data_IF_061112447326
#
_entry.id   IF_061112447326
#
_cell.length_a   1.000
_cell.length_b   1.000
_cell.length_c   1.000
_cell.angle_alpha   90.00
_cell.angle_beta   90.00
_cell.angle_gamma   90.00
#
_symmetry.space_group_name_H-M   'P 1'
#
loop_
_entity.id
_entity.type
_entity.pdbx_description
1 polymer ?
#
# COMPACT_ATOMS: atom_id res chain seq x y z
N UNK A 1 30.78 -40.81 -39.30
CA UNK A 1 31.77 -39.80 -37.93
C UNK A 1 31.66 -38.57 -38.74
N UNK A 2 30.83 -38.64 -39.51
CA UNK A 2 31.34 -36.81 -40.45
C UNK A 2 29.86 -35.87 -39.86
N UNK A 3 28.80 -36.26 -40.21
CA UNK A 3 27.73 -35.80 -40.35
C UNK A 3 27.44 -35.41 -38.50
N UNK A 4 28.12 -36.41 -37.57
CA UNK A 4 27.58 -35.96 -36.37
C UNK A 4 28.95 -34.64 -35.36
N UNK A 5 30.04 -34.46 -36.38
CA UNK A 5 30.89 -33.34 -35.72
C UNK A 5 30.22 -32.13 -36.84
N UNK A 6 29.47 -31.88 -37.92
CA UNK A 6 28.69 -30.81 -38.66
C UNK A 6 27.55 -30.70 -37.44
N UNK A 7 27.02 -31.49 -36.99
CA UNK A 7 26.06 -31.08 -36.32
C UNK A 7 26.48 -30.83 -35.09
N UNK A 8 27.51 -31.52 -33.71
CA UNK A 8 28.10 -30.18 -32.81
C UNK A 8 28.50 -29.00 -33.45
N UNK A 9 29.03 -28.25 -34.78
CA UNK A 9 29.09 -27.04 -35.55
C UNK A 9 27.63 -26.46 -35.57
N UNK A 10 26.76 -26.76 -35.80
CA UNK A 10 25.63 -26.39 -35.56
C UNK A 10 24.64 -25.58 -34.55
N UNK A 11 25.37 -26.33 -33.41
CA UNK A 11 25.53 -25.81 -31.58
C UNK A 11 25.64 -24.28 -31.75
N UNK A 12 26.10 -23.68 -32.37
CA UNK A 12 26.55 -21.99 -32.59
C UNK A 12 24.99 -21.68 -32.85
N UNK A 13 24.03 -22.36 -33.29
CA UNK A 13 22.86 -21.80 -33.49
C UNK A 13 21.79 -22.00 -32.59
N UNK A 14 22.37 -22.52 -31.09
CA UNK A 14 21.65 -22.37 -29.86
C UNK A 14 22.35 -21.17 -28.98
N UNK A 15 23.12 -20.83 -29.27
CA UNK A 15 24.29 -19.80 -28.25
C UNK A 15 23.35 -18.28 -29.07
N UNK A 16 22.30 -17.70 -29.83
CA UNK A 16 22.13 -16.66 -30.17
C UNK A 16 21.37 -15.90 -29.34
N UNK A 17 22.18 -15.82 -28.43
CA UNK A 17 22.63 -14.49 -27.57
C UNK A 17 23.18 -12.98 -28.67
N UNK A 18 23.57 -13.57 -29.78
CA UNK A 18 24.44 -12.31 -30.57
C UNK A 18 23.65 -12.10 -31.59
N UNK A 19 22.64 -12.68 -32.22
CA UNK A 19 21.68 -12.52 -33.24
C UNK A 19 20.42 -12.32 -32.37
N UNK A 20 19.60 -11.12 -32.61
CA UNK A 20 18.35 -10.97 -32.82
C UNK A 20 17.12 -11.48 -33.33
N UNK A 21 16.55 -12.45 -32.76
CA UNK A 21 15.70 -13.10 -33.74
C UNK A 21 14.21 -11.93 -34.11
N UNK A 22 14.26 -10.62 -33.36
CA UNK A 22 12.95 -10.05 -33.66
C UNK A 22 12.92 -9.55 -35.27
N UNK A 23 14.81 -9.25 -35.63
CA UNK A 23 14.96 -9.19 -37.15
C UNK A 23 14.48 -10.41 -38.02
N UNK A 24 13.71 -11.20 -37.70
CA UNK A 24 13.44 -12.72 -38.85
C UNK A 24 12.00 -11.80 -39.31
N UNK A 25 12.12 -12.15 -40.53
CA UNK A 25 11.22 -11.69 -41.12
C UNK A 25 9.99 -12.87 -41.66
N UNK A 26 8.25 -12.44 -40.70
CA UNK A 26 7.60 -13.30 -40.69
C UNK A 26 6.89 -14.33 -42.22
N UNK A 27 7.76 -13.18 -43.50
CA UNK A 27 6.69 -13.92 -44.81
C UNK A 27 8.02 -14.58 -45.26
N UNK A 28 7.05 -16.08 -45.67
CA UNK A 28 7.72 -17.37 -46.17
C UNK A 28 8.49 -16.67 -47.24
N UNK A 29 8.56 -15.29 -47.55
CA UNK A 29 9.63 -15.11 -48.76
C UNK A 29 10.82 -14.25 -48.20
N UNK A 30 11.29 -14.14 -47.15
CA UNK A 30 11.53 -13.58 -46.39
C UNK A 30 11.70 -11.80 -46.50
N UNK A 31 12.76 -11.27 -46.01
CA UNK A 31 12.42 -9.58 -46.44
C UNK A 31 12.98 -9.28 -47.87
N UNK A 32 11.94 -8.73 -48.26
CA UNK A 32 12.13 -8.47 -49.94
C UNK A 32 12.57 -7.07 -50.58
N UNK A 33 12.85 -6.22 -49.10
CA UNK A 33 13.57 -4.49 -49.55
C UNK A 33 14.84 -4.69 -48.91
N UNK A 34 15.80 -6.10 -48.91
CA UNK A 34 16.97 -6.05 -48.23
C UNK A 34 18.24 -5.62 -49.57
N UNK A 35 17.82 -5.83 -50.61
CA UNK A 35 18.98 -5.93 -51.41
C UNK A 35 19.09 -7.25 -52.21
N UNK A 36 18.94 -8.42 -51.18
CA UNK A 36 19.21 -9.78 -51.67
C UNK A 36 18.53 -10.40 -52.68
N UNK A 37 18.40 -11.79 -53.36
CA UNK A 37 18.16 -12.40 -54.04
C UNK A 37 16.74 -13.12 -53.22
N UNK A 38 15.31 -13.14 -53.71
CA UNK A 38 14.83 -13.85 -52.59
C UNK A 38 14.65 -15.09 -52.65
N UNK A 39 15.83 -15.67 -52.86
CA UNK A 39 16.15 -17.07 -52.35
C UNK A 39 17.12 -17.08 -50.91
N UNK A 40 17.65 -15.66 -50.56
CA UNK A 40 18.95 -15.63 -49.48
C UNK A 40 18.58 -14.28 -48.84
N UNK A 41 17.95 -14.35 -47.80
CA UNK A 41 17.43 -13.22 -46.42
C UNK A 41 19.31 -13.16 -45.59
N UNK A 42 19.56 -12.28 -44.54
CA UNK A 42 19.83 -12.08 -44.07
C UNK A 42 19.46 -12.35 -42.56
N UNK A 43 19.87 -12.82 -41.29
CA UNK A 43 19.61 -13.40 -40.11
C UNK A 43 20.09 -12.00 -39.18
N UNK A 44 20.90 -11.48 -39.23
CA UNK A 44 21.99 -10.73 -38.19
C UNK A 44 23.43 -10.74 -39.07
N UNK A 45 24.01 -9.90 -37.90
CA UNK A 45 25.81 -10.18 -37.82
C UNK A 45 26.25 -10.26 -36.82
N UNK A 46 27.41 -10.96 -37.16
CA UNK A 46 28.29 -11.36 -35.78
C UNK A 46 29.36 -11.39 -35.44
N UNK A 47 30.12 -10.27 -34.15
CA UNK A 47 31.19 -10.06 -34.54
C UNK A 47 32.28 -10.65 -34.36
N UNK A 48 33.40 -10.99 -35.12
CA UNK A 48 34.13 -11.83 -35.08
C UNK A 48 35.42 -11.36 -34.77
N UNK A 49 35.91 -9.77 -34.55
CA UNK A 49 37.10 -9.60 -34.13
C UNK A 49 36.18 -7.86 -34.11
N UNK A 50 36.65 -6.93 -33.10
CA UNK A 50 36.66 -5.28 -32.85
C UNK A 50 36.12 -4.64 -34.34
N UNK A 51 36.68 -5.46 -35.72
CA UNK A 51 36.15 -4.77 -36.50
C UNK A 51 35.63 -5.37 -38.00
N UNK A 52 35.40 -6.53 -37.58
CA UNK A 52 34.49 -7.39 -38.91
C UNK A 52 33.70 -7.84 -37.87
N UNK A 53 32.49 -7.89 -38.85
CA UNK A 53 31.12 -8.50 -38.56
C UNK A 53 31.20 -9.71 -39.63
N UNK A 54 30.59 -10.65 -38.94
CA UNK A 54 30.24 -11.97 -40.33
C UNK A 54 28.22 -11.98 -40.47
N UNK A 55 28.23 -11.42 -41.56
CA UNK A 55 26.77 -11.49 -41.89
C UNK A 55 26.14 -13.16 -41.59
N UNK A 56 25.12 -13.26 -41.20
CA UNK A 56 24.67 -14.96 -40.95
C UNK A 56 23.56 -14.23 -42.33
N UNK A 57 23.67 -14.96 -43.40
CA UNK A 57 22.76 -15.40 -44.62
C UNK A 57 22.36 -16.78 -44.34
N UNK A 58 20.99 -16.90 -44.82
CA UNK A 58 19.51 -17.81 -44.56
C UNK A 58 19.54 -18.05 -46.17
N UNK A 59 19.14 -19.70 -46.72
CA UNK A 59 19.23 -19.87 -47.77
C UNK A 59 18.21 -20.51 -48.09
N UNK A 60 16.88 -20.17 -48.84
CA UNK A 60 15.71 -20.85 -49.33
C UNK A 60 16.35 -21.94 -50.13
N UNK A 61 15.93 -23.63 -49.92
CA UNK A 61 16.32 -24.11 -50.31
C UNK A 61 15.10 -25.16 -50.60
N UNK A 62 14.90 -26.45 -51.62
CA UNK A 62 13.75 -27.53 -51.41
C UNK A 62 14.28 -28.13 -50.86
N UNK A 63 12.46 -28.60 -50.20
CA UNK A 63 12.91 -29.49 -48.73
C UNK A 63 12.30 -30.83 -49.91
N UNK A 64 12.69 -31.87 -49.45
CA UNK A 64 12.37 -33.23 -49.30
C UNK A 64 10.70 -33.76 -49.78
N UNK A 65 9.52 -33.12 -49.25
CA UNK A 65 8.16 -32.80 -49.04
C UNK A 65 7.94 -32.10 -50.75
N UNK A 66 8.83 -31.39 -51.48
CA UNK A 66 8.15 -30.61 -52.03
C UNK A 66 8.10 -29.09 -52.08
N UNK A 67 8.18 -28.41 -50.77
CA UNK A 67 8.19 -27.55 -50.00
C UNK A 67 9.58 -26.56 -49.91
N UNK A 68 9.59 -25.32 -49.74
CA UNK A 68 11.18 -24.70 -49.37
C UNK A 68 11.32 -23.97 -47.82
N UNK A 69 12.14 -24.94 -47.59
CA UNK A 69 12.61 -24.38 -46.18
C UNK A 69 13.80 -23.16 -46.28
N UNK A 70 13.92 -22.26 -44.89
CA UNK A 70 15.24 -21.80 -44.87
C UNK A 70 16.16 -22.09 -44.57
N UNK A 71 17.66 -22.26 -44.79
CA UNK A 71 18.95 -23.07 -43.91
C UNK A 71 19.68 -22.48 -43.96
N UNK A 72 20.84 -22.33 -43.23
CA UNK A 72 21.71 -21.44 -42.96
C UNK A 72 22.19 -21.58 -44.24
N UNK A 73 23.02 -20.29 -45.14
CA UNK A 73 23.64 -20.79 -45.89
C UNK A 73 25.26 -21.15 -46.27
N UNK A 74 25.68 -21.77 -47.35
CA UNK A 74 27.05 -22.39 -47.19
C UNK A 74 27.96 -20.96 -46.89
N UNK A 75 27.70 -20.19 -47.56
CA UNK A 75 28.70 -18.90 -47.17
C UNK A 75 28.84 -18.42 -45.69
N UNK A 76 28.70 -18.53 -45.03
CA UNK A 76 28.10 -18.56 -43.83
C UNK A 76 28.67 -19.27 -43.35
N UNK A 77 28.56 -20.61 -43.68
CA UNK A 77 28.75 -22.47 -43.07
C UNK A 77 30.51 -22.27 -42.74
N UNK A 78 31.09 -21.70 -43.93
CA UNK A 78 32.82 -20.93 -44.20
C UNK A 78 32.99 -20.24 -42.80
N UNK A 79 32.51 -19.43 -42.62
CA UNK A 79 32.88 -19.00 -41.29
C UNK A 79 33.03 -19.56 -39.78
N UNK A 80 31.60 -21.01 -39.50
CA UNK A 80 31.88 -21.77 -38.41
C UNK A 80 33.29 -21.88 -37.56
N UNK A 81 34.37 -22.30 -38.24
CA UNK A 81 35.70 -22.75 -37.73
C UNK A 81 35.96 -21.65 -36.81
N UNK A 82 35.68 -20.20 -37.36
CA UNK A 82 36.37 -18.75 -36.77
C UNK A 82 35.60 -18.41 -35.95
N UNK A 83 33.72 -18.57 -36.04
CA UNK A 83 33.38 -18.39 -34.79
C UNK A 83 33.52 -19.10 -33.49
N UNK A 84 33.45 -20.57 -34.06
CA UNK A 84 33.72 -21.73 -32.63
C UNK A 84 35.08 -21.14 -31.62
N UNK A 85 35.97 -20.55 -32.25
CA UNK A 85 37.45 -20.14 -32.06
C UNK A 85 36.67 -19.14 -30.50
N UNK A 86 36.00 -18.38 -31.25
CA UNK A 86 35.46 -17.08 -30.26
C UNK A 86 34.22 -17.59 -29.22
N UNK A 87 33.60 -17.71 -29.84
CA UNK A 87 31.72 -18.42 -29.25
C UNK A 87 31.91 -19.95 -28.67
N UNK A 88 32.72 -20.59 -29.25
CA UNK A 88 32.77 -21.96 -29.05
C UNK A 88 32.30 -22.72 -27.48
N UNK A 89 32.47 -23.77 -26.91
CA UNK A 89 32.51 -24.18 -25.78
C UNK A 89 34.14 -23.95 -25.10
N UNK A 90 34.42 -23.87 -23.83
CA UNK A 90 35.30 -24.16 -23.15
C UNK A 90 36.17 -25.66 -23.28
N UNK A 91 37.39 -25.80 -23.87
CA UNK A 91 37.84 -27.13 -23.78
C UNK A 91 37.62 -27.61 -22.52
N UNK A 92 37.32 -27.42 -21.51
CA UNK A 92 37.00 -28.60 -20.41
C UNK A 92 35.30 -28.95 -20.59
N UNK A 93 34.54 -28.25 -20.64
CA UNK A 93 33.38 -28.73 -21.50
C UNK A 93 32.99 -29.87 -22.54
N UNK A 94 33.77 -29.60 -23.21
CA UNK A 94 34.35 -30.75 -24.09
C UNK A 94 34.63 -32.03 -24.19
N UNK A 95 35.91 -31.90 -23.00
CA UNK A 95 36.50 -32.63 -22.05
C UNK A 95 35.42 -33.65 -21.34
N UNK A 96 34.62 -32.98 -20.64
CA UNK A 96 33.15 -33.29 -20.17
C UNK A 96 32.44 -34.12 -20.88
N UNK A 97 32.32 -33.83 -21.72
CA UNK A 97 31.00 -34.18 -22.81
C UNK A 97 31.74 -35.22 -23.74
N UNK A 98 33.30 -35.96 -23.66
CA UNK A 98 33.34 -36.91 -23.87
C UNK A 98 33.31 -37.84 -23.00
N UNK A 99 33.56 -37.68 -21.58
CA UNK A 99 33.53 -38.63 -20.69
C UNK A 99 32.06 -39.02 -19.71
N UNK A 100 30.94 -38.30 -20.16
CA UNK A 100 29.77 -38.39 -20.01
C UNK A 100 28.52 -39.70 -20.80
N UNK A 101 27.91 -40.23 -20.11
CA UNK A 101 26.92 -40.86 -20.98
C UNK A 101 25.90 -40.20 -21.72
N UNK A 102 26.23 -40.50 -23.00
CA UNK A 102 25.24 -39.79 -24.23
C UNK A 102 23.47 -40.13 -23.64
N UNK A 103 22.84 -39.07 -22.89
CA UNK A 103 21.69 -39.11 -22.65
C UNK A 103 21.06 -37.47 -22.89
N UNK A 104 19.92 -37.31 -23.30
CA UNK A 104 19.60 -36.24 -23.44
C UNK A 104 17.92 -36.42 -22.62
N UNK A 105 17.86 -34.92 -21.50
CA UNK A 105 17.02 -34.51 -20.68
C UNK A 105 16.53 -33.76 -21.16
N UNK A 106 15.30 -33.04 -21.35
CA UNK A 106 14.30 -32.21 -21.79
C UNK A 106 15.77 -30.65 -22.34
N UNK A 107 15.97 -31.98 -23.93
CA UNK A 107 16.12 -31.12 -24.64
C UNK A 107 17.97 -30.77 -24.34
N UNK A 108 18.18 -31.23 -22.69
CA UNK A 108 19.44 -30.30 -22.38
C UNK A 108 20.41 -31.60 -22.62
N UNK A 109 21.93 -31.56 -22.52
CA UNK A 109 23.24 -32.10 -23.23
C UNK A 109 23.12 -32.61 -21.42
N UNK A 110 23.86 -33.71 -21.63
CA UNK A 110 24.60 -34.84 -21.07
C UNK A 110 25.55 -33.57 -19.77
N UNK A 111 26.32 -32.97 -20.30
CA UNK A 111 26.98 -31.97 -19.09
C UNK A 111 26.13 -30.50 -18.78
N UNK A 112 25.33 -30.13 -19.71
CA UNK A 112 24.33 -29.41 -18.94
C UNK A 112 23.49 -29.73 -18.03
N UNK A 113 23.35 -30.64 -18.04
CA UNK A 113 22.18 -31.64 -16.98
C UNK A 113 23.31 -31.75 -15.32
N UNK A 114 24.59 -32.10 -15.81
CA UNK A 114 25.93 -32.32 -14.77
C UNK A 114 25.80 -31.18 -14.51
N UNK A 115 25.94 -29.90 -15.17
CA UNK A 115 26.58 -28.17 -15.36
C UNK A 115 25.07 -27.22 -13.96
N UNK A 116 24.02 -27.51 -14.62
CA UNK A 116 22.89 -26.93 -13.87
C UNK A 116 22.53 -28.04 -12.42
N UNK A 117 22.63 -29.46 -12.09
CA UNK A 117 23.20 -29.89 -11.17
C UNK A 117 23.95 -28.79 -10.13
N UNK A 118 25.09 -28.48 -10.56
CA UNK A 118 26.39 -28.02 -9.86
C UNK A 118 25.81 -26.90 -9.24
N UNK A 119 25.26 -25.75 -10.49
CA UNK A 119 24.84 -25.05 -9.90
C UNK A 119 23.39 -25.05 -8.92
N UNK A 120 22.84 -25.51 -9.35
CA UNK A 120 21.71 -25.83 -8.51
C UNK A 120 22.37 -26.40 -7.09
N UNK A 121 23.29 -26.86 -6.81
CA UNK A 121 23.71 -27.68 -5.43
C UNK A 121 24.75 -26.58 -4.66
N UNK A 122 25.53 -26.00 -6.04
CA UNK A 122 26.13 -24.66 -5.23
C UNK A 122 25.92 -23.52 -4.85
N UNK A 123 24.64 -23.09 -5.66
CA UNK A 123 24.06 -22.00 -4.87
C UNK A 123 22.74 -22.38 -4.07
N UNK A 124 22.36 -23.30 -3.78
CA UNK A 124 21.80 -23.93 -2.15
C UNK A 124 22.85 -23.62 -1.23
N UNK A 125 24.21 -24.23 -1.29
CA UNK A 125 25.35 -24.38 -0.65
C UNK A 125 25.85 -22.43 -0.18
N UNK A 126 25.77 -22.24 -0.96
CA UNK A 126 26.08 -20.05 -0.30
C UNK A 126 24.96 -19.96 0.05
N UNK A 127 23.85 -20.15 -0.09
CA UNK A 127 22.42 -19.47 0.07
C UNK A 127 22.22 -19.94 1.18
N UNK A 128 22.48 -21.25 1.73
CA UNK A 128 22.76 -21.78 3.37
C UNK A 128 23.21 -21.33 4.65
N UNK A 129 24.99 -21.10 3.66
CA UNK A 129 26.01 -20.81 4.39
C UNK A 129 25.80 -19.08 4.86
N UNK A 130 25.80 -18.35 3.95
CA UNK A 130 25.22 -17.13 4.29
C UNK A 130 24.48 -16.72 5.28
N UNK A 131 22.82 -17.96 5.09
CA UNK A 131 21.51 -18.20 6.07
C UNK A 131 22.30 -18.27 7.33
N UNK A 132 23.16 -19.18 7.51
CA UNK A 132 24.25 -19.60 9.11
C UNK A 132 24.60 -18.59 9.46
N UNK A 133 25.84 -17.99 8.41
CA UNK A 133 26.70 -16.78 9.04
C UNK A 133 25.30 -15.77 9.62
N UNK A 134 24.55 -15.33 8.65
CA UNK A 134 23.99 -14.15 9.43
C UNK A 134 22.83 -14.58 10.37
N UNK A 135 22.71 -15.53 10.35
CA UNK A 135 22.13 -15.98 11.91
C UNK A 135 22.89 -16.13 12.84
N UNK A 136 23.99 -16.88 12.75
CA UNK A 136 25.34 -16.71 13.76
C UNK A 136 25.22 -15.14 14.26
N UNK A 137 25.58 -14.06 12.99
CA UNK A 137 25.92 -13.03 13.62
C UNK A 137 24.81 -12.12 14.54
N UNK A 138 23.90 -12.26 14.16
CA UNK A 138 22.37 -11.55 14.81
C UNK A 138 21.69 -12.40 16.28
N UNK A 139 22.48 -13.43 16.83
CA UNK A 139 22.79 -14.54 17.74
C UNK A 139 23.28 -13.30 18.95
N UNK A 140 24.23 -12.55 18.46
CA UNK A 140 24.93 -11.90 19.66
C UNK A 140 24.25 -10.46 19.94
N UNK A 141 23.23 -10.06 18.79
CA UNK A 141 22.37 -8.91 19.39
C UNK A 141 20.97 -9.03 19.72
N UNK A 142 20.22 -9.21 20.86
CA UNK A 142 19.42 -9.50 21.18
C UNK A 142 18.26 -8.01 20.89
N UNK A 143 18.47 -7.13 20.77
CA UNK A 143 17.30 -6.12 20.66
C UNK A 143 17.39 -6.50 18.65
N UNK A 144 17.83 -7.15 18.00
CA UNK A 144 17.66 -7.36 16.49
C UNK A 144 16.97 -8.55 15.94
N UNK A 145 17.57 -9.57 16.68
CA UNK A 145 16.51 -10.91 16.76
C UNK A 145 16.12 -10.96 16.56
N UNK A 146 14.79 -11.06 17.09
CA UNK A 146 13.55 -11.30 16.84
C UNK A 146 13.50 -10.39 15.38
N UNK A 147 13.60 -9.21 15.13
CA UNK A 147 13.24 -8.43 14.20
C UNK A 147 13.60 -9.32 12.58
N UNK A 148 14.77 -9.14 12.52
CA UNK A 148 15.83 -9.89 11.94
C UNK A 148 16.04 -11.03 11.35
N UNK A 149 15.29 -12.19 12.04
CA UNK A 149 15.41 -13.19 12.47
C UNK A 149 14.42 -13.88 10.99
N UNK A 150 13.35 -13.45 11.26
CA UNK A 150 12.64 -13.59 9.80
C UNK A 150 12.67 -13.48 8.41
N UNK A 151 13.25 -11.83 8.29
CA UNK A 151 14.32 -11.56 7.43
C UNK A 151 15.16 -12.45 7.00
N UNK A 152 16.05 -13.15 7.54
CA UNK A 152 17.17 -13.91 7.16
C UNK A 152 17.00 -15.37 6.97
N UNK A 153 15.75 -15.57 7.48
CA UNK A 153 15.92 -17.08 8.00
C UNK A 153 14.63 -17.58 6.81
N UNK A 154 14.00 -16.89 6.04
CA UNK A 154 13.18 -17.35 4.48
C UNK A 154 13.65 -16.62 3.29
N UNK A 155 13.08 -15.25 3.28
CA UNK A 155 12.92 -14.58 1.66
C UNK A 155 14.35 -14.28 1.41
N UNK A 156 15.67 -13.73 2.51
CA UNK A 156 17.08 -13.73 2.13
C UNK A 156 17.63 -14.86 1.46
N UNK A 157 17.75 -15.85 1.87
CA UNK A 157 18.20 -17.38 1.12
C UNK A 157 17.42 -17.86 -0.20
N UNK A 158 16.62 -17.75 0.14
CA UNK A 158 15.52 -17.90 -1.39
C UNK A 158 16.11 -16.66 -2.34
N UNK A 159 16.23 -15.45 -2.19
CA UNK A 159 16.74 -14.57 -3.29
C UNK A 159 18.00 -14.97 -3.85
N UNK A 160 19.05 -15.15 -2.39
CA UNK A 160 20.28 -15.71 -3.24
C UNK A 160 20.66 -16.71 -3.89
N UNK A 161 19.77 -17.71 -3.52
CA UNK A 161 19.52 -19.08 -4.41
C UNK A 161 18.73 -19.00 -5.84
N UNK A 162 17.68 -18.38 -6.07
CA UNK A 162 17.01 -17.61 -7.69
C UNK A 162 18.21 -16.55 -8.16
N UNK A 163 19.01 -15.78 -7.29
CA UNK A 163 19.67 -15.29 -8.31
C UNK A 163 20.46 -15.81 -8.32
N UNK A 164 21.97 -16.74 -7.69
CA UNK A 164 22.63 -17.67 -8.64
C UNK A 164 21.83 -18.56 -9.35
N UNK A 165 21.28 -19.26 -9.16
CA UNK A 165 20.73 -19.81 -10.20
C UNK A 165 20.34 -19.69 -11.37
N UNK A 166 19.86 -18.33 -11.57
CA UNK A 166 19.41 -17.63 -12.48
C UNK A 166 21.21 -17.21 -13.78
N UNK A 167 22.05 -16.54 -12.63
CA UNK A 167 23.81 -16.62 -13.12
C UNK A 167 23.79 -17.79 -13.84
N UNK A 168 23.65 -18.49 -13.11
CA UNK A 168 24.57 -19.75 -13.39
C UNK A 168 23.75 -20.56 -14.46
N UNK A 169 22.59 -20.43 -14.87
CA UNK A 169 21.93 -20.67 -15.82
C UNK A 169 21.93 -19.99 -16.99
N UNK A 170 22.41 -18.77 -16.82
CA UNK A 170 23.08 -18.04 -18.07
C UNK A 170 24.32 -18.15 -18.76
N UNK A 171 24.67 -19.21 -18.15
CA UNK A 171 26.47 -19.01 -18.40
C UNK A 171 26.37 -20.62 -18.85
N UNK A 172 25.42 -21.62 -18.87
CA UNK A 172 24.96 -22.66 -19.31
C UNK A 172 24.81 -22.52 -20.76
N UNK A 173 24.84 -22.03 -21.69
CA UNK A 173 24.51 -21.67 -22.93
C UNK A 173 23.73 -22.72 -23.56
N UNK A 174 21.83 -22.37 -22.86
CA UNK A 174 21.21 -23.60 -22.84
C UNK A 174 20.53 -23.48 -24.44
N UNK A 175 20.26 -24.19 -24.76
CA UNK A 175 19.18 -24.48 -26.35
C UNK A 175 18.08 -23.66 -26.44
N UNK A 176 17.51 -23.32 -27.19
CA UNK A 176 16.38 -22.51 -27.07
C UNK A 176 15.41 -23.42 -26.78
N UNK A 177 14.82 -24.27 -27.16
CA UNK A 177 14.32 -25.43 -26.76
C UNK A 177 14.26 -25.95 -25.18
N UNK A 178 15.63 -26.18 -24.75
CA UNK A 178 15.83 -25.76 -22.98
C UNK A 178 15.41 -24.48 -22.40
N UNK A 179 15.85 -23.31 -23.05
CA UNK A 179 14.60 -22.10 -22.69
C UNK A 179 13.72 -21.82 -22.39
N UNK A 180 12.88 -22.53 -23.32
CA UNK A 180 11.54 -22.68 -22.90
C UNK A 180 10.97 -23.35 -21.41
N UNK A 181 11.65 -24.37 -21.37
CA UNK A 181 11.58 -24.79 -20.02
C UNK A 181 12.09 -24.27 -18.95
N UNK A 182 13.36 -24.12 -18.96
CA UNK A 182 14.20 -23.19 -18.73
C UNK A 182 14.12 -21.80 -18.59
N UNK A 183 12.95 -21.25 -18.59
CA UNK A 183 12.99 -19.92 -18.46
C UNK A 183 13.60 -18.88 -16.96
N UNK A 184 14.75 -18.66 -18.07
CA UNK A 184 15.70 -17.17 -17.21
C UNK A 184 14.88 -16.69 -16.75
N UNK A 185 14.06 -16.01 -17.32
CA UNK A 185 13.55 -14.49 -16.77
C UNK A 185 12.28 -14.75 -15.61
N UNK A 186 11.77 -16.03 -15.71
CA UNK A 186 10.85 -16.51 -14.60
C UNK A 186 12.03 -16.84 -13.57
N UNK A 187 13.20 -16.99 -13.26
CA UNK A 187 14.38 -17.54 -12.21
C UNK A 187 14.35 -15.85 -11.67
N UNK A 188 14.84 -15.12 -12.65
CA UNK A 188 14.72 -13.05 -12.47
C UNK A 188 13.28 -12.77 -11.37
N UNK A 189 11.94 -13.39 -12.29
CA UNK A 189 11.07 -12.61 -11.06
C UNK A 189 11.05 -13.37 -9.82
N UNK A 190 11.05 -14.74 -9.76
CA UNK A 190 11.18 -15.42 -8.37
C UNK A 190 12.01 -14.87 -7.81
N UNK A 191 13.54 -14.29 -7.81
CA UNK A 191 14.49 -13.86 -7.46
C UNK A 191 14.12 -12.09 -6.75
N UNK A 192 13.45 -11.52 -7.67
CA UNK A 192 12.77 -10.11 -7.55
C UNK A 192 12.08 -10.40 -6.25
N UNK A 193 10.62 -11.36 -6.32
CA UNK A 193 9.63 -11.45 -5.53
C UNK A 193 10.31 -11.87 -4.19
N UNK A 194 11.35 -12.66 -4.02
CA UNK A 194 11.84 -13.00 -2.55
C UNK A 194 12.39 -11.50 -2.13
N UNK A 195 13.17 -10.82 -3.46
CA UNK A 195 14.11 -9.26 -2.36
C UNK A 195 12.79 -8.44 -1.77
N UNK A 196 11.89 -8.50 -2.65
CA UNK A 196 10.24 -7.45 -2.31
C UNK A 196 9.88 -7.91 -1.17
N UNK A 197 9.94 -9.05 -0.43
CA UNK A 197 9.50 -10.03 0.62
C UNK A 197 10.57 -9.75 1.52
N UNK A 198 11.40 -9.65 0.76
CA UNK A 198 12.81 -9.41 1.87
C UNK A 198 12.74 -7.86 2.54
N UNK A 199 12.53 -6.98 1.53
CA UNK A 199 12.50 -5.76 1.61
C UNK A 199 11.09 -5.17 2.90
N UNK A 200 9.93 -5.56 2.26
CA UNK A 200 9.12 -5.96 3.41
C UNK A 200 8.93 -6.17 4.63
N UNK A 201 9.72 -7.39 4.76
CA UNK A 201 9.96 -7.59 6.39
C UNK A 201 11.04 -6.62 7.13
N UNK A 202 11.75 -6.29 6.52
CA UNK A 202 13.12 -5.17 6.54
C UNK A 202 12.36 -3.93 7.31
N UNK A 203 11.69 -3.61 6.08
CA UNK A 203 11.19 -2.44 6.76
C UNK A 203 10.43 -2.32 8.16
N UNK A 204 9.14 -3.51 7.74
CA UNK A 204 8.27 -3.66 9.03
C UNK A 204 9.06 -3.86 10.08
N UNK A 205 9.83 -4.71 10.18
CA UNK A 205 11.14 -4.95 11.53
C UNK A 205 11.71 -3.98 11.85
N UNK A 206 12.56 -2.71 11.14
CA UNK A 206 12.79 -1.64 11.65
C UNK A 206 11.75 -0.84 11.98
N UNK A 207 10.21 -0.56 11.41
CA UNK A 207 9.39 -0.12 12.15
C UNK A 207 9.11 -0.15 13.63
N UNK A 208 8.82 -1.76 14.05
CA UNK A 208 8.52 -2.45 15.21
C UNK A 208 9.59 -2.03 16.04
N UNK A 209 11.09 -1.62 15.56
CA UNK A 209 12.07 -1.69 16.81
C UNK A 209 12.26 -0.16 17.15
N UNK A 210 11.15 0.70 16.44
CA UNK A 210 11.57 2.15 16.92
C UNK A 210 10.26 2.78 17.24
N UNK A 211 9.22 1.68 17.60
CA UNK A 211 7.78 1.77 17.99
C UNK A 211 7.89 1.56 19.68
N UNK A 212 7.39 2.42 20.30
CA UNK A 212 7.54 2.25 21.98
C UNK A 212 6.27 1.64 22.65
N UNK A 213 4.93 1.47 21.90
CA UNK A 213 4.27 0.50 21.74
C UNK A 213 4.08 -0.71 20.99
N UNK A 214 5.05 -1.70 21.09
CA UNK A 214 5.61 -3.08 20.46
C UNK A 214 4.28 -4.03 19.92
N UNK A 215 3.12 -4.11 21.05
CA UNK A 215 2.01 -4.58 21.34
C UNK A 215 0.73 -4.17 20.28
N UNK A 216 0.72 -3.23 20.53
CA UNK A 216 -0.69 -2.75 19.73
C UNK A 216 -0.44 -2.70 18.44
N UNK A 217 1.29 -1.93 17.94
CA UNK A 217 1.11 -1.72 16.84
C UNK A 217 1.49 -3.00 15.94
N UNK A 218 1.93 -4.12 16.87
CA UNK A 218 1.61 -5.40 15.88
C UNK A 218 0.60 -6.20 15.29
N UNK A 219 -0.70 -5.71 15.99
CA UNK A 219 -2.26 -6.19 15.60
C UNK A 219 -1.95 -5.40 14.43
N UNK A 220 -1.90 -4.08 14.02
CA UNK A 220 -2.28 -3.47 13.12
C UNK A 220 -1.42 -3.82 11.66
N UNK A 221 0.05 -3.74 12.08
CA UNK A 221 1.15 -3.77 11.05
C UNK A 221 1.40 -5.50 10.30
N UNK A 222 0.51 -6.56 11.08
CA UNK A 222 0.53 -7.74 10.75
C UNK A 222 -0.56 -7.68 9.29
N UNK A 223 -1.54 -7.50 9.52
CA UNK A 223 -2.68 -7.61 8.09
C UNK A 223 -1.90 -6.89 7.12
N UNK A 224 -1.20 -5.43 7.30
CA UNK A 224 -0.86 -4.84 6.54
C UNK A 224 -0.48 -5.31 5.89
N UNK A 225 0.59 -6.21 6.56
CA UNK A 225 2.38 -6.35 5.77
C UNK A 225 1.92 -7.65 4.90
N UNK A 226 0.71 -8.81 5.36
CA UNK A 226 -0.42 -9.55 4.73
C UNK A 226 -0.49 -9.13 3.44
N UNK A 227 -1.03 -8.13 3.00
CA UNK A 227 -2.07 -7.50 2.12
C UNK A 227 -0.66 -6.75 1.01
N UNK A 228 0.29 -6.39 1.72
CA UNK A 228 1.31 -5.65 0.65
C UNK A 228 2.18 -6.48 0.32
N UNK A 229 2.28 -7.81 1.21
CA UNK A 229 2.85 -8.94 0.39
C UNK A 229 2.37 -9.58 -0.80
N UNK A 230 0.86 -9.76 -0.61
CA UNK A 230 0.33 -10.55 -1.59
C UNK A 230 0.13 -9.59 -3.31
N UNK A 231 -0.11 -8.10 -2.89
CA UNK A 231 -0.44 -6.66 -3.74
C UNK A 231 1.08 -6.87 -4.62
N UNK A 232 2.35 -6.96 -3.64
CA UNK A 232 3.65 -7.13 -4.77
C UNK A 232 3.93 -8.13 -5.19
N UNK A 233 3.23 -9.68 -5.21
CA UNK A 233 3.56 -10.90 -5.71
C UNK A 233 2.62 -10.82 -6.63
N UNK A 234 1.45 -10.15 -6.32
CA UNK A 234 0.69 -9.94 -7.74
C UNK A 234 1.10 -8.87 -9.13
N UNK A 235 1.83 -8.02 -8.53
CA UNK A 235 2.41 -6.94 -9.64
C UNK A 235 3.72 -7.68 -10.23
N UNK A 236 4.56 -8.23 -9.64
CA UNK A 236 5.10 -9.28 -9.94
C UNK A 236 5.05 -10.13 -10.72
N UNK A 237 4.24 -10.40 -10.47
CA UNK A 237 3.63 -11.73 -11.66
C UNK A 237 2.84 -11.01 -12.76
N UNK A 238 2.40 -9.98 -12.91
CA UNK A 238 1.77 -9.24 -13.87
C UNK A 238 2.83 -8.95 -15.12
N UNK A 239 3.77 -8.21 -14.47
CA UNK A 239 5.64 -7.53 -14.70
C UNK A 239 5.66 -9.31 -15.87
N UNK A 240 5.81 -10.39 -15.05
CA UNK A 240 6.54 -11.27 -16.13
C UNK A 240 5.63 -11.42 -16.76
N UNK A 241 4.44 -12.06 -16.56
CA UNK A 241 3.43 -12.14 -17.78
C UNK A 241 3.74 -11.41 -19.04
N UNK A 242 3.43 -10.02 -18.89
CA UNK A 242 3.69 -9.08 -19.79
C UNK A 242 4.90 -9.03 -20.35
N UNK A 243 6.59 -9.50 -20.01
CA UNK A 243 7.57 -10.00 -20.65
C UNK A 243 7.62 -11.14 -21.09
N UNK A 244 6.30 -12.34 -20.85
CA UNK A 244 6.60 -13.63 -21.58
C UNK A 244 5.52 -13.00 -22.87
N UNK A 245 5.10 -12.21 -23.18
CA UNK A 245 4.57 -11.67 -24.42
C UNK A 245 3.06 -12.45 -24.19
N UNK A 246 2.37 -12.41 -22.81
CA UNK A 246 0.98 -12.73 -22.77
C UNK A 246 0.10 -11.42 -22.63
N UNK A 247 -1.11 -11.32 -23.14
CA UNK A 247 -1.95 -10.55 -22.90
C UNK A 247 -2.45 -10.24 -22.17
N UNK A 248 -1.93 -9.11 -21.16
CA UNK A 248 -2.42 -8.59 -20.09
C UNK A 248 -3.65 -7.88 -19.91
N UNK A 249 -4.14 -7.34 -20.93
CA UNK A 249 -5.46 -6.54 -20.97
C UNK A 249 -6.80 -7.14 -20.57
N UNK A 250 -6.84 -8.07 -21.22
CA UNK A 250 -8.25 -9.05 -19.97
C UNK A 250 -8.06 -9.26 -18.58
N UNK A 251 -6.43 -9.87 -18.20
CA UNK A 251 -6.36 -9.94 -16.05
C UNK A 251 -6.53 -8.34 -15.74
N UNK A 252 -5.86 -7.55 -16.46
CA UNK A 252 -5.76 -6.07 -15.95
C UNK A 252 -8.04 -5.25 -16.43
N UNK A 253 -8.39 -5.74 -16.93
CA UNK A 253 -9.87 -5.68 -17.37
C UNK A 253 -10.72 -6.05 -15.61
N UNK A 254 -10.31 -7.65 -15.84
CA UNK A 254 -10.95 -8.35 -14.44
C UNK A 254 -10.68 -7.60 -13.06
N UNK A 255 -9.32 -7.10 -12.60
CA UNK A 255 -8.56 -6.91 -12.01
C UNK A 255 -9.51 -5.33 -11.27
N UNK A 256 -9.29 -4.53 -12.91
CA UNK A 256 -10.56 -3.36 -13.28
C UNK A 256 -11.50 -3.48 -11.70
N UNK A 257 -12.44 -4.34 -12.34
CA UNK A 257 -13.82 -4.80 -12.14
C UNK A 257 -13.53 -5.11 -10.60
N UNK A 258 -12.76 -6.14 -10.66
CA UNK A 258 -12.74 -7.08 -8.92
C UNK A 258 -11.98 -5.69 -8.03
N UNK A 259 -11.48 -4.77 -8.42
CA UNK A 259 -10.51 -3.51 -7.85
C UNK A 259 -11.52 -2.77 -7.72
N UNK A 260 -12.95 -2.61 -8.06
CA UNK A 260 -13.94 -1.20 -8.12
C UNK A 260 -14.88 -2.15 -7.04
N UNK A 261 -15.33 -3.69 -7.28
CA UNK A 261 -16.18 -4.10 -6.14
C UNK A 261 -15.20 -4.22 -4.82
N UNK A 262 -14.09 -4.48 -4.65
CA UNK A 262 -13.68 -4.20 -3.80
C UNK A 262 -13.47 -3.12 -2.89
N UNK A 263 -13.28 -2.04 -3.33
CA UNK A 263 -13.39 -0.48 -3.60
C UNK A 263 -14.80 0.32 -2.54
N UNK A 264 -15.85 -0.15 -3.06
CA UNK A 264 -17.18 -0.25 -2.76
C UNK A 264 -17.94 -0.89 -1.57
N UNK A 265 -16.74 -2.47 -1.23
CA UNK A 265 -17.38 -3.20 -0.69
C UNK A 265 -16.72 -2.62 0.95
N UNK A 266 -15.54 -1.94 0.82
CA UNK A 266 -14.43 -1.18 2.10
C UNK A 266 -15.28 0.34 2.00
N UNK A 267 -15.85 0.87 1.14
CA UNK A 267 -15.91 2.32 1.05
C UNK A 267 -16.41 2.86 3.09
N UNK A 268 -17.32 1.95 3.42
CA UNK A 268 -17.72 2.35 4.73
C UNK A 268 -16.86 2.46 5.80
N UNK A 269 -15.61 1.68 5.81
CA UNK A 269 -14.17 1.82 6.69
C UNK A 269 -13.42 3.29 6.70
N UNK A 270 -13.58 2.88 4.67
CA UNK A 270 -12.41 4.09 4.75
C UNK A 270 -12.53 5.37 5.04
N UNK A 271 -14.08 5.56 5.02
CA UNK A 271 -14.87 6.74 5.35
C UNK A 271 -14.72 7.06 6.70
N UNK A 272 -14.83 5.87 7.32
CA UNK A 272 -14.65 6.27 9.08
C UNK A 272 -12.97 6.54 9.36
N UNK A 273 -11.97 5.91 8.60
CA UNK A 273 -10.31 6.16 9.37
C UNK A 273 -10.18 7.89 8.18
N UNK A 274 -10.61 8.06 7.19
CA UNK A 274 -10.89 9.21 6.88
C UNK A 274 -11.05 10.85 7.60
N UNK A 275 -12.30 10.18 8.52
CA UNK A 275 -13.57 10.58 9.50
C UNK A 275 -12.26 11.01 10.70
N UNK A 276 -11.86 9.44 11.32
CA UNK A 276 -10.41 9.87 12.28
C UNK A 276 -9.57 10.76 11.85
N UNK A 277 -8.94 10.92 10.87
CA UNK A 277 -8.22 11.51 10.21
C UNK A 277 -8.21 13.34 10.52
N UNK A 278 -9.66 13.23 10.01
CA UNK A 278 -10.05 14.99 10.21
C UNK A 278 -10.33 15.37 11.20
N UNK A 279 -10.29 14.28 12.11
CA UNK A 279 -11.07 14.78 13.76
C UNK A 279 -9.36 14.85 14.46
N UNK A 280 -8.38 14.43 13.87
CA UNK A 280 -7.45 14.76 14.23
C UNK A 280 -6.82 16.11 13.86
N UNK A 281 -6.79 16.13 12.78
CA UNK A 281 -6.39 17.37 11.76
C UNK A 281 -6.62 18.28 12.50
N UNK A 282 -8.48 18.52 12.44
CA UNK A 282 -9.07 20.08 12.05
C UNK A 282 -9.46 20.27 14.03
N UNK A 283 -9.37 19.02 15.01
CA UNK A 283 -9.45 18.88 15.70
C UNK A 283 -11.13 19.98 16.80
N UNK A 284 -11.96 19.43 15.91
CA UNK A 284 -13.35 20.10 16.36
C UNK A 284 -13.81 19.42 17.65
N UNK A 285 -13.15 18.41 18.23
CA UNK A 285 -13.06 17.85 19.75
C UNK A 285 -11.88 16.96 19.89
N UNK A 286 -12.04 16.93 21.40
CA UNK A 286 -10.37 16.80 21.82
C UNK A 286 -10.75 15.61 22.92
N UNK A 287 -10.19 14.41 22.99
CA UNK A 287 -10.31 13.68 24.48
C UNK A 287 -10.24 14.35 25.78
N UNK A 288 -11.30 14.47 26.45
CA UNK A 288 -11.84 15.00 27.88
C UNK A 288 -13.01 16.37 26.96
N UNK A 289 -12.99 17.04 26.05
CA UNK A 289 -14.85 18.01 26.10
C UNK A 289 -15.76 16.71 26.20
N UNK A 290 -16.56 17.85 26.56
CA UNK A 290 -18.04 17.66 27.12
C UNK A 290 -18.69 18.35 25.83
N UNK A 291 -19.20 17.17 25.09
CA UNK A 291 -20.09 17.58 23.24
C UNK A 291 -21.04 16.88 23.85
N UNK A 292 -22.05 17.44 22.52
CA UNK A 292 -23.09 17.16 22.18
C UNK A 292 -23.49 16.59 20.33
N UNK A 293 -23.39 15.47 20.60
CA UNK A 293 -23.56 15.05 19.07
C UNK A 293 -24.92 14.53 18.71
N UNK A 294 -25.70 15.17 18.02
CA UNK A 294 -27.26 14.70 17.78
C UNK A 294 -28.29 14.48 19.18
N UNK A 295 -28.66 13.55 19.38
CA UNK A 295 -29.34 13.20 20.90
C UNK A 295 -28.07 12.95 21.74
N UNK A 296 -26.82 12.56 21.52
CA UNK A 296 -25.62 11.96 22.32
C UNK A 296 -25.27 12.97 22.85
N UNK A 297 -25.08 13.31 24.24
CA UNK A 297 -24.52 13.84 25.10
C UNK A 297 -23.51 13.64 25.86
N UNK A 298 -22.47 13.82 26.43
CA UNK A 298 -21.06 13.23 27.25
C UNK A 298 -19.92 13.66 27.03
N UNK A 299 -18.76 13.03 27.56
CA UNK A 299 -17.07 13.57 27.71
C UNK A 299 -17.07 12.68 26.50
N UNK A 300 -16.10 13.09 25.47
CA UNK A 300 -15.05 12.40 24.84
C UNK A 300 -13.86 11.72 25.58
N UNK A 301 -14.06 10.25 25.66
CA UNK A 301 -12.69 9.18 26.17
C UNK A 301 -11.56 8.87 25.16
N UNK A 302 -12.15 8.88 24.12
CA UNK A 302 -10.98 8.46 23.02
C UNK A 302 -11.63 8.49 21.66
N UNK A 303 -10.70 9.00 20.82
CA UNK A 303 -10.92 8.79 19.72
C UNK A 303 -10.15 7.80 18.95
N UNK A 304 -10.91 7.02 18.47
CA UNK A 304 -10.17 5.21 17.89
C UNK A 304 -10.01 5.62 16.28
N UNK A 305 -9.69 4.79 15.21
CA UNK A 305 -9.47 4.43 14.05
C UNK A 305 -10.95 4.68 13.12
N UNK A 306 -11.60 3.51 14.05
CA UNK A 306 -13.18 3.62 13.20
C UNK A 306 -14.26 4.60 14.04
N UNK A 307 -14.40 4.48 15.48
CA UNK A 307 -14.88 5.11 16.22
C UNK A 307 -14.88 5.70 17.18
N UNK A 308 -15.30 6.78 17.85
CA UNK A 308 -15.16 7.58 19.06
C UNK A 308 -16.09 7.22 20.06
N UNK A 309 -15.53 6.86 21.29
CA UNK A 309 -15.73 6.92 22.56
C UNK A 309 -16.51 7.57 23.33
N UNK A 310 -17.64 7.92 23.20
CA UNK A 310 -18.45 9.10 24.38
C UNK A 310 -18.71 8.46 25.62
N UNK A 311 -18.56 8.88 26.55
CA UNK A 311 -19.33 8.48 27.84
C UNK A 311 -20.55 9.66 28.22
N UNK A 312 -21.26 8.75 28.31
CA UNK A 312 -22.39 9.55 28.34
C UNK A 312 -22.37 9.60 30.23
N UNK A 313 -23.78 11.04 30.39
CA UNK A 313 -23.69 11.53 32.18
C UNK A 313 -24.05 10.42 32.78
N UNK A 314 -24.93 9.73 32.26
CA UNK A 314 -25.39 7.98 33.04
C UNK A 314 -24.14 6.72 33.03
N UNK A 315 -23.55 7.28 32.88
CA UNK A 315 -21.86 6.46 32.80
C UNK A 315 -21.73 5.03 31.72
N UNK A 316 -23.10 5.39 30.67
CA UNK A 316 -23.04 4.24 29.58
C UNK A 316 -21.86 4.61 28.30
N UNK A 317 -21.47 4.01 27.33
CA UNK A 317 -20.44 4.00 26.70
C UNK A 317 -21.46 4.06 25.44
N UNK A 318 -20.91 5.26 24.43
CA UNK A 318 -21.70 5.02 23.21
C UNK A 318 -19.86 5.24 21.92
N UNK A 319 -19.96 3.96 21.28
CA UNK A 319 -19.52 4.06 19.69
C UNK A 319 -19.95 4.83 18.98
N UNK A 320 -19.66 5.85 18.73
CA UNK A 320 -19.54 7.11 17.26
C UNK A 320 -18.91 6.77 16.17
N UNK A 321 -19.45 6.33 14.91
CA UNK A 321 -18.55 6.28 13.73
C UNK A 321 -17.87 7.51 13.60
N UNK A 322 -16.88 7.37 13.01
CA UNK A 322 -15.91 8.77 12.79
C UNK A 322 -16.72 9.34 11.99
N UNK A 323 -16.99 8.73 10.85
CA UNK A 323 -17.77 9.74 9.30
C UNK A 323 -19.11 10.30 9.64
N UNK A 324 -19.96 9.95 10.85
CA UNK A 324 -20.66 10.14 11.21
C UNK A 324 -21.01 11.37 12.49
N UNK A 325 -19.45 11.73 12.92
CA UNK A 325 -19.27 12.52 13.68
C UNK A 325 -18.39 13.39 12.88
N UNK A 326 -17.81 13.39 12.02
CA UNK A 326 -17.78 14.55 10.61
C UNK A 326 -18.81 15.10 10.38
N UNK A 327 -19.81 14.56 9.92
CA UNK A 327 -20.70 14.71 9.26
C UNK A 327 -22.19 15.42 9.94
N UNK A 328 -22.33 14.73 11.18
CA UNK A 328 -23.66 15.81 12.03
C UNK A 328 -23.07 16.94 12.76
N UNK A 329 -23.59 17.88 13.13
CA UNK A 329 -24.00 18.99 13.67
C UNK A 329 -23.50 18.35 15.21
N UNK A 330 -22.05 19.23 15.57
CA UNK A 330 -21.47 18.44 16.74
C UNK A 330 -21.06 20.27 17.43
N UNK A 331 -22.00 20.10 18.72
CA UNK A 331 -21.97 21.03 19.82
C UNK A 331 -20.77 20.82 20.99
N UNK A 332 -19.16 21.16 20.79
CA UNK A 332 -17.96 21.54 21.67
C UNK A 332 -18.61 22.71 22.95
N UNK A 333 -19.05 21.85 23.91
CA UNK A 333 -20.16 22.33 25.27
C UNK A 333 -18.50 22.92 26.04
N UNK A 334 -17.25 22.11 25.65
CA UNK A 334 -16.05 22.79 26.48
C UNK A 334 -15.13 23.75 26.14
N UNK A 335 -15.47 24.49 25.04
CA UNK A 335 -15.51 25.65 23.85
C UNK A 335 -16.04 26.35 24.43
N UNK A 336 -17.16 26.80 25.00
CA UNK A 336 -17.65 27.82 25.84
C UNK A 336 -16.25 28.83 26.70
N UNK A 337 -16.74 30.11 25.65
CA UNK A 337 -16.21 30.84 26.65
C UNK A 337 -16.79 31.74 27.60
N UNK A 338 -18.03 31.53 28.48
CA UNK A 338 -18.91 31.95 28.99
C UNK A 338 -20.29 31.46 28.67
N UNK A 339 -21.00 31.48 29.84
CA UNK A 339 -22.57 30.78 29.91
C UNK A 339 -23.39 32.09 29.74
N UNK A 340 -24.63 31.92 29.37
CA UNK A 340 -25.65 31.99 29.14
C UNK A 340 -26.28 31.89 30.53
N UNK A 341 -26.87 32.73 31.19
CA UNK A 341 -28.31 33.04 31.97
C UNK A 341 -29.57 33.41 31.39
N UNK A 342 -30.31 32.71 30.90
CA UNK A 342 -31.98 33.17 30.12
C UNK A 342 -32.66 32.11 31.13
N UNK A 343 -33.72 33.27 31.91
CA UNK A 343 -34.88 33.04 32.47
C UNK A 343 -35.98 33.52 31.97
N UNK A 344 -37.02 32.89 31.80
CA UNK A 344 -38.79 33.38 31.53
C UNK A 344 -39.44 33.79 33.18
N UNK A 345 -40.09 34.86 33.40
CA UNK A 345 -40.81 34.85 34.63
C UNK A 345 -41.89 34.98 34.15
N UNK A 346 -42.96 34.43 34.79
CA UNK A 346 -44.46 34.48 34.11
C UNK A 346 -44.99 34.70 35.84
N UNK A 347 -45.72 35.92 35.34
CA UNK A 347 -46.35 36.57 36.28
C UNK A 347 -47.47 37.47 36.29
N UNK A 348 -48.21 37.29 37.29
CA UNK A 348 -49.81 37.08 37.45
C UNK A 348 -50.62 38.08 36.53
N UNK A 349 -51.49 38.23 35.77
CA UNK A 349 -52.37 38.78 35.40
C UNK A 349 -52.67 40.43 36.03
N UNK A 350 -53.04 40.13 37.59
CA UNK A 350 -53.64 40.92 38.71
C UNK A 350 -51.95 41.73 38.80
N UNK A 351 -50.74 41.52 38.02
CA UNK A 351 -49.50 42.87 38.53
C UNK A 351 -50.33 44.24 37.87
N UNK A 352 -50.11 45.65 38.65
CA UNK A 352 -50.62 46.61 37.58
C UNK A 352 -49.11 47.02 36.47
N UNK A 353 -49.44 47.78 35.83
CA UNK A 353 -48.57 48.35 35.01
C UNK A 353 -46.99 49.17 35.80
N UNK A 354 -47.24 49.71 36.95
CA UNK A 354 -46.76 50.34 37.49
C UNK A 354 -45.96 49.64 38.28
N UNK A 355 -46.34 48.17 39.13
CA UNK A 355 -45.51 47.24 39.44
C UNK A 355 -44.38 46.70 38.55
N UNK A 356 -45.10 46.31 37.12
CA UNK A 356 -44.19 45.95 36.03
C UNK A 356 -42.69 46.99 35.53
N UNK A 357 -43.38 48.40 36.04
CA UNK A 357 -42.53 49.03 35.20
C UNK A 357 -41.26 49.23 36.64
N UNK A 358 -41.33 49.00 37.82
CA UNK A 358 -40.63 49.19 39.33
C UNK A 358 -39.80 47.89 39.21
N UNK A 359 -40.59 46.88 38.63
CA UNK A 359 -39.50 45.27 38.34
C UNK A 359 -38.98 45.55 37.68
N UNK A 360 -39.07 45.62 36.28
CA UNK A 360 -38.33 45.83 35.50
C UNK A 360 -37.24 46.58 35.21
N UNK A 361 -37.01 48.16 35.87
CA UNK A 361 -35.92 48.48 36.91
C UNK A 361 -35.30 47.99 37.64
N UNK A 362 -35.64 47.55 38.70
CA UNK A 362 -35.08 46.74 39.51
C UNK A 362 -34.16 45.44 39.49
N UNK A 363 -34.75 44.63 38.38
CA UNK A 363 -34.41 43.31 37.98
C UNK A 363 -32.80 44.02 36.50
N UNK A 364 -33.17 45.23 35.89
CA UNK A 364 -32.00 45.57 35.10
C UNK A 364 -30.85 46.35 36.25
N UNK A 365 -31.24 46.78 37.74
CA UNK A 365 -30.18 47.31 38.32
C UNK A 365 -29.12 45.79 38.77
N UNK A 366 -30.60 44.69 38.91
CA UNK A 366 -29.88 43.14 39.28
C UNK A 366 -28.42 43.46 38.60
N UNK A 367 -29.09 42.94 37.16
CA UNK A 367 -27.85 42.46 36.27
C UNK A 367 -26.97 42.78 35.88
N UNK A 368 -27.24 44.40 35.98
CA UNK A 368 -26.13 45.38 35.74
C UNK A 368 -24.89 44.91 37.03
N UNK A 369 -25.45 45.37 38.18
CA UNK A 369 -24.68 45.57 39.00
C UNK A 369 -24.26 44.14 39.60
N UNK A 370 -24.55 42.97 39.35
CA UNK A 370 -23.91 42.01 39.45
C UNK A 370 -22.79 41.55 39.51
N UNK A 371 -21.52 41.35 40.49
CA UNK A 371 -20.26 41.03 39.92
C UNK A 371 -19.82 39.91 39.03
N UNK A 372 -20.76 38.79 38.96
CA UNK A 372 -20.12 37.47 38.31
C UNK A 372 -20.69 37.79 36.61
N UNK A 373 -21.79 39.21 36.46
CA UNK A 373 -22.28 39.07 35.25
C UNK A 373 -21.84 40.36 34.01
N UNK A 374 -21.82 39.65 32.85
CA UNK A 374 -20.96 40.79 32.01
C UNK A 374 -22.16 41.74 31.51
N UNK A 375 -21.85 42.89 31.35
CA UNK A 375 -22.80 43.89 31.16
C UNK A 375 -23.07 44.19 29.58
N UNK A 376 -22.53 43.38 28.96
CA UNK A 376 -22.37 43.22 26.94
C UNK A 376 -23.73 42.02 27.38
N UNK A 377 -24.94 42.64 26.53
CA UNK A 377 -25.75 41.88 26.43
C UNK A 377 -26.87 41.70 27.80
N UNK A 378 -26.19 42.08 28.77
CA UNK A 378 -27.59 42.74 30.15
C UNK A 378 -28.79 43.05 30.13
N UNK A 379 -30.11 42.19 29.97
CA UNK A 379 -30.90 43.01 30.04
C UNK A 379 -32.54 42.26 30.73
N UNK A 380 -33.15 42.97 30.88
CA UNK A 380 -35.06 42.38 31.37
C UNK A 380 -35.36 43.20 31.04
N UNK A 381 -36.35 42.51 29.98
CA UNK A 381 -37.43 42.86 29.31
C UNK A 381 -38.59 42.28 29.90
N UNK A 382 -39.78 43.19 29.13
CA UNK A 382 -41.19 42.74 29.34
C UNK A 382 -41.82 41.69 27.63
N UNK A 383 -41.72 41.15 27.33
CA UNK A 383 -41.60 39.96 26.30
C UNK A 383 -42.69 40.20 25.30
N UNK A 384 -43.63 39.83 26.17
CA UNK A 384 -45.27 39.38 25.93
C UNK A 384 -46.43 39.12 26.85
N UNK A 385 -47.68 39.36 26.54
CA UNK A 385 -48.42 39.28 27.53
C UNK A 385 -49.12 37.42 27.00
N UNK A 386 -49.51 36.77 27.88
CA UNK A 386 -49.92 35.08 27.38
C UNK A 386 -51.18 35.43 27.66
N UNK A 387 -51.85 34.18 27.61
CA UNK A 387 -53.15 33.46 27.86
C UNK A 387 -53.17 34.23 29.63
N UNK A 388 -52.19 33.47 30.68
CA UNK A 388 -52.52 33.24 32.00
C UNK A 388 -51.43 34.24 32.60
N UNK A 389 -50.31 34.56 32.03
CA UNK A 389 -49.13 35.65 32.67
C UNK A 389 -48.66 36.73 31.87
N UNK A 390 -48.16 37.21 32.62
CA UNK A 390 -46.99 38.47 31.39
C UNK A 390 -45.97 37.67 31.70
N UNK A 391 -45.22 37.97 30.63
CA UNK A 391 -43.57 37.49 30.44
C UNK A 391 -42.35 38.23 29.88
N UNK A 392 -42.00 38.02 31.51
CA UNK A 392 -40.65 38.54 31.80
C UNK A 392 -39.37 37.93 30.94
N UNK A 393 -38.63 38.33 30.36
CA UNK A 393 -37.28 37.78 30.00
C UNK A 393 -35.94 38.51 30.35
N UNK A 394 -35.12 37.59 31.19
CA UNK A 394 -34.31 38.21 31.15
C UNK A 394 -32.72 37.30 31.17
N UNK A 395 -31.75 38.08 30.57
CA UNK A 395 -30.35 37.84 29.43
C UNK A 395 -29.46 37.77 29.87
N UNK A 396 -28.72 37.61 30.10
CA UNK A 396 -27.03 37.97 30.86
C UNK A 396 -26.18 36.83 30.44
N UNK A 397 -24.49 36.87 30.17
CA UNK A 397 -23.41 35.96 30.46
C UNK A 397 -23.37 36.33 32.25
N UNK A 398 -22.87 35.08 32.21
CA UNK A 398 -21.98 34.82 33.15
C UNK A 398 -20.31 34.91 32.77
N UNK A 399 -19.95 35.92 33.66
CA UNK A 399 -18.01 35.62 33.22
C UNK A 399 -17.29 34.63 33.57
N UNK A 400 -17.71 33.31 33.17
CA UNK A 400 -17.40 31.84 33.32
C UNK A 400 -17.79 31.07 32.61
N UNK A 401 -16.80 30.02 31.95
CA UNK A 401 -17.01 28.96 31.03
C UNK A 401 -17.53 27.38 31.77
N UNK A 402 -16.61 27.74 33.42
CA UNK A 402 -17.10 26.71 34.55
C UNK A 402 -18.39 26.94 35.09
N UNK A 403 -19.29 25.44 34.76
CA UNK A 403 -20.30 25.32 35.25
C UNK A 403 -20.82 25.32 35.85
N UNK A 404 -20.04 24.64 36.94
CA UNK A 404 -20.33 25.09 38.99
C UNK A 404 -20.21 26.37 39.03
N UNK A 405 -19.45 27.20 38.56
CA UNK A 405 -19.24 28.84 38.74
C UNK A 405 -20.95 28.91 38.34
N UNK A 406 -21.53 29.00 37.07
CA UNK A 406 -22.52 28.83 36.88
C UNK A 406 -23.65 28.86 37.44
N UNK A 407 -23.89 27.61 37.75
CA UNK A 407 -24.56 27.01 38.46
C UNK A 407 -25.04 28.32 40.01
N UNK A 408 -23.92 28.27 40.76
CA UNK A 408 -23.87 29.19 41.79
C UNK A 408 -24.60 30.52 41.28
N UNK A 409 -23.84 31.09 40.50
CA UNK A 409 -24.12 32.47 40.11
C UNK A 409 -25.94 32.18 39.88
N UNK A 410 -26.54 31.49 38.82
CA UNK A 410 -27.61 31.48 38.77
C UNK A 410 -28.47 30.93 40.23
N UNK A 411 -27.98 30.55 41.20
CA UNK A 411 -28.41 29.66 42.02
C UNK A 411 -28.98 31.87 43.08
N UNK A 412 -27.82 32.39 42.48
CA UNK A 412 -27.88 33.60 43.42
C UNK A 412 -28.71 34.57 43.04
N UNK A 413 -28.35 34.45 41.61
CA UNK A 413 -29.56 35.52 40.71
C UNK A 413 -30.97 35.24 40.93
N UNK A 414 -31.30 34.05 41.31
CA UNK A 414 -33.06 33.27 41.53
C UNK A 414 -33.12 33.94 42.89
N UNK A 415 -32.34 34.07 43.77
CA UNK A 415 -32.76 34.49 44.76
C UNK A 415 -33.12 35.57 44.87
N UNK A 416 -32.44 36.15 44.26
CA UNK A 416 -32.38 38.35 44.55
C UNK A 416 -33.44 38.08 43.03
N UNK A 417 -33.65 38.10 42.56
CA UNK A 417 -35.02 37.84 41.76
C UNK A 417 -36.24 37.64 42.65
N UNK A 418 -36.29 36.45 43.33
CA UNK A 418 -37.63 35.85 44.16
C UNK A 418 -37.62 37.30 45.26
N UNK A 419 -36.74 38.20 45.77
CA UNK A 419 -36.74 38.78 46.93
C UNK A 419 -37.14 40.25 46.07
N UNK A 420 -36.52 40.52 44.94
CA UNK A 420 -37.36 41.52 44.02
C UNK A 420 -38.92 41.57 43.63
N UNK A 421 -39.24 40.45 43.26
CA UNK A 421 -40.66 40.13 43.33
C UNK A 421 -41.57 40.04 44.42
N UNK A 422 -41.14 39.56 45.68
CA UNK A 422 -41.68 40.13 47.00
C UNK A 422 -41.98 41.71 47.32
N UNK A 423 -40.95 42.66 46.82
CA UNK A 423 -40.37 43.49 47.55
C UNK A 423 -41.57 44.58 46.29
N UNK A 424 -41.30 43.74 45.23
CA UNK A 424 -42.99 44.83 44.16
C UNK A 424 -44.23 44.25 44.79
N UNK A 425 -44.50 42.93 44.87
CA UNK A 425 -45.79 42.89 45.49
C UNK A 425 -46.39 41.85 44.47
N UNK A 426 -45.52 41.37 43.34
CA UNK A 426 -46.18 40.76 42.13
C UNK A 426 -45.50 39.19 42.47
N UNK A 427 -46.43 38.61 42.06
CA UNK A 427 -46.58 36.96 42.04
C UNK A 427 -46.73 36.54 40.82
#
# INVERSE_FOLDING_TARGET
>A
HYPLRRQRQMCIRDRLRIIDLSNVSNNPEGHLDDGLPSYRDILGSVPLNRNEDIPIYLQRVPDSNGGRIWKVSNATARYIPALWKVYGYNPIIIKLEDHLPDFHLLYLQNWQVAGLLLITLGSAGIAYGLRWLLLFSIRHSERYRKSMHRLVAVPMPWFVFFKLLQLGVAELGLSIKARVYINESALGYIATTFLVLAAIEFCTALFLTRTTNQQYWSGIIRPVRTILKFLAMLVILILWLTESGYDINTILAGLGIGSLALALAAQKTLENVIGAITLYIAQPIKPGDFCKVGDITGVIEEIGLRSTRIRQLDRTVVHVPNASLVSISLQNISENDRRRYNRKLYLSLAATPDQLRILLQKLRELIVGHPCLLDMAARARFETIERDAYVVSINGYVNSADYDIYLAVAEDMNLRILRILDDCGVK
#
